data_IF_301395179025
#
_entry.id   IF_301395179025
#
_cell.length_a   1.000
_cell.length_b   1.000
_cell.length_c   1.000
_cell.angle_alpha   90.00
_cell.angle_beta   90.00
_cell.angle_gamma   90.00
#
_symmetry.space_group_name_H-M   'P 1'
#
loop_
_entity.id
_entity.type
_entity.pdbx_description
1 polymer ?
#
# COMPACT_ATOMS: atom_id res chain seq x y z
N UNK A 1 11.97 -16.90 46.54
CA UNK A 1 12.57 -16.58 45.71
C UNK A 1 12.58 -17.81 44.63
N UNK A 2 12.25 -18.25 43.94
CA UNK A 2 12.41 -16.88 42.69
C UNK A 2 11.06 -17.21 42.03
N UNK A 3 10.24 -15.51 42.17
CA UNK A 3 9.23 -15.23 41.21
C UNK A 3 9.64 -14.85 39.82
N UNK A 4 8.89 -14.83 38.44
CA UNK A 4 9.13 -14.86 37.15
C UNK A 4 9.29 -16.34 36.39
N UNK A 5 8.66 -16.94 36.29
CA UNK A 5 8.50 -17.18 34.61
C UNK A 5 7.77 -16.20 34.06
N UNK A 6 8.63 -15.36 33.44
CA UNK A 6 8.42 -14.84 32.17
C UNK A 6 8.08 -15.01 30.99
N UNK A 7 7.00 -14.78 31.05
CA UNK A 7 5.62 -14.47 29.97
C UNK A 7 6.55 -13.43 28.83
N UNK A 8 7.53 -14.24 27.50
CA UNK A 8 7.44 -13.27 26.99
C UNK A 8 6.99 -14.53 25.91
N UNK A 9 5.96 -14.41 25.70
CA UNK A 9 5.39 -15.02 24.33
C UNK A 9 5.77 -14.55 23.10
N UNK A 10 7.40 -14.71 22.54
CA UNK A 10 7.43 -14.81 21.27
C UNK A 10 6.61 -15.71 20.46
N UNK A 11 5.55 -15.18 20.38
CA UNK A 11 4.33 -15.92 19.02
C UNK A 11 5.49 -16.06 17.45
N UNK A 12 5.58 -17.50 17.55
CA UNK A 12 5.89 -17.71 16.44
C UNK A 12 5.09 -17.17 15.20
N UNK A 13 6.06 -16.24 14.30
CA UNK A 13 5.27 -15.63 13.30
C UNK A 13 5.41 -16.77 12.17
N UNK A 14 4.66 -18.32 12.15
CA UNK A 14 4.24 -18.92 10.76
C UNK A 14 3.10 -17.92 10.40
N UNK A 15 3.99 -17.43 9.57
CA UNK A 15 2.80 -16.09 8.61
C UNK A 15 3.30 -17.30 6.92
N UNK A 16 2.45 -18.21 7.27
CA UNK A 16 1.76 -18.99 6.10
C UNK A 16 0.95 -17.87 5.65
N UNK A 17 1.35 -17.00 4.54
CA UNK A 17 0.71 -16.06 3.90
C UNK A 17 -0.17 -16.82 2.94
N UNK A 18 -1.34 -17.16 3.33
CA UNK A 18 -2.43 -17.62 1.90
C UNK A 18 -2.36 -16.53 0.96
N UNK A 19 -1.89 -17.53 -0.02
CA UNK A 19 -1.14 -16.85 -1.36
C UNK A 19 -2.65 -15.81 -1.26
N UNK A 20 -2.77 -14.75 -1.75
CA UNK A 20 -3.88 -13.79 -2.29
C UNK A 20 -4.42 -13.11 -0.83
N UNK A 21 -4.01 -12.91 0.55
CA UNK A 21 -4.40 -12.64 1.32
C UNK A 21 -3.51 -11.70 2.18
N UNK A 22 -3.48 -10.35 1.41
CA UNK A 22 -3.03 -9.32 1.85
C UNK A 22 -4.16 -8.43 2.77
N UNK A 23 -3.04 -7.59 3.94
CA UNK A 23 -3.45 -6.84 5.05
C UNK A 23 -3.57 -5.38 4.21
N UNK A 24 -4.87 -4.92 4.20
CA UNK A 24 -5.25 -3.44 3.32
C UNK A 24 -4.91 -2.44 4.86
N UNK A 25 -4.10 -0.81 5.08
CA UNK A 25 -4.06 -0.68 5.96
C UNK A 25 -5.02 0.41 6.16
N UNK A 26 -5.27 0.85 7.64
CA UNK A 26 -6.53 2.05 6.99
C UNK A 26 -5.74 3.45 6.84
N UNK A 27 -6.47 3.91 5.70
CA UNK A 27 -6.14 4.95 5.10
C UNK A 27 -7.22 6.09 5.72
N UNK A 28 -6.22 7.60 6.10
CA UNK A 28 -6.87 8.80 6.02
C UNK A 28 -7.14 9.47 4.96
N UNK A 29 -8.34 10.25 4.86
CA UNK A 29 -8.20 11.15 3.69
C UNK A 29 -8.21 12.44 3.99
N UNK A 30 -7.77 12.89 3.53
CA UNK A 30 -7.38 14.82 4.24
C UNK A 30 -7.83 15.74 3.29
N UNK A 31 -7.89 15.26 1.56
CA UNK A 31 -8.22 16.87 0.64
C UNK A 31 -8.92 16.18 -0.35
N UNK A 32 -10.17 16.26 -1.20
CA UNK A 32 -10.71 16.19 -1.95
C UNK A 32 -10.46 17.38 -3.01
N UNK A 33 -10.88 16.79 -4.10
CA UNK A 33 -11.15 17.32 -5.81
C UNK A 33 -12.34 17.94 -5.49
N UNK A 34 -12.49 19.46 -6.37
CA UNK A 34 -13.19 19.35 -7.06
C UNK A 34 -14.53 18.07 -7.81
N UNK A 35 -15.62 18.06 -7.99
CA UNK A 35 -16.49 16.89 -8.41
C UNK A 35 -15.82 16.92 -10.08
N UNK A 36 -15.94 18.45 -10.96
CA UNK A 36 -15.43 18.15 -11.84
C UNK A 36 -14.02 17.34 -12.23
N UNK A 37 -13.33 17.98 -11.55
CA UNK A 37 -11.82 17.73 -11.37
C UNK A 37 -11.68 16.00 -11.11
N UNK A 38 -12.16 15.75 -10.07
CA UNK A 38 -12.26 14.10 -9.59
C UNK A 38 -12.68 13.24 -10.70
N UNK A 39 -13.93 13.56 -11.49
CA UNK A 39 -14.37 13.16 -12.60
C UNK A 39 -13.20 12.79 -13.84
N UNK A 40 -12.68 14.39 -13.99
CA UNK A 40 -11.37 13.50 -15.00
C UNK A 40 -9.82 12.62 -14.57
N UNK A 41 -9.47 13.10 -13.30
CA UNK A 41 -8.58 12.12 -12.65
C UNK A 41 -9.34 10.55 -12.63
N UNK A 42 -10.48 10.80 -12.56
CA UNK A 42 -10.77 9.06 -12.01
C UNK A 42 -10.93 8.84 -10.59
N UNK A 43 -10.15 9.31 -9.77
CA UNK A 43 -9.95 9.52 -8.50
C UNK A 43 -10.86 11.17 -7.48
N UNK A 44 -11.53 10.84 -6.39
CA UNK A 44 -11.44 12.14 -5.75
C UNK A 44 -10.87 12.55 -4.50
N UNK A 45 -9.51 11.45 -4.56
CA UNK A 45 -8.68 11.74 -3.72
C UNK A 45 -7.20 12.27 -4.54
N UNK A 46 -6.70 13.29 -3.85
CA UNK A 46 -5.49 13.95 -4.66
C UNK A 46 -4.52 12.88 -4.77
N UNK A 47 -4.62 12.23 -2.96
CA UNK A 47 -3.62 11.27 -2.79
C UNK A 47 -3.03 9.90 -3.61
N UNK A 48 -4.13 9.44 -4.17
CA UNK A 48 -4.07 8.19 -4.73
C UNK A 48 -4.54 8.75 -6.49
N UNK A 49 -4.09 9.51 -7.01
CA UNK A 49 -3.53 10.48 -8.23
C UNK A 49 -2.15 10.25 -8.46
N UNK A 50 -1.71 8.71 -8.46
CA UNK A 50 0.27 9.47 -8.64
C UNK A 50 0.34 9.10 -10.18
N UNK A 51 1.25 9.82 -10.81
CA UNK A 51 1.42 9.24 -11.18
C UNK A 51 2.15 7.67 -12.02
N UNK A 52 1.74 7.23 -13.15
CA UNK A 52 2.27 5.96 -13.56
C UNK A 52 4.08 6.54 -13.77
N UNK A 53 4.47 5.43 -12.66
CA UNK A 53 5.84 5.50 -12.64
C UNK A 53 6.33 4.20 -13.07
N UNK A 54 5.77 3.69 -14.08
CA UNK A 54 6.01 2.21 -14.78
C UNK A 54 7.65 2.58 -15.52
N UNK A 55 8.63 1.94 -14.52
CA UNK A 55 10.29 2.07 -15.16
C UNK A 55 10.12 1.10 -15.81
N UNK A 56 9.53 1.55 -17.07
CA UNK A 56 10.22 0.04 -18.27
C UNK A 56 11.94 0.42 -18.06
N UNK A 57 12.90 0.21 -17.24
CA UNK A 57 14.02 0.53 -17.92
C UNK A 57 14.34 -1.43 -18.87
N UNK A 58 13.64 -1.19 -19.71
CA UNK A 58 14.44 -2.08 -20.47
C UNK A 58 15.63 -1.75 -21.23
N UNK A 59 17.06 -1.44 -20.87
CA UNK A 59 18.23 -1.15 -21.18
C UNK A 59 17.91 -1.67 -23.23
N UNK A 60 18.01 -0.88 -23.17
CA UNK A 60 17.89 -0.23 -25.01
C UNK A 60 16.80 -0.38 -25.81
N UNK A 61 16.00 0.82 -25.51
CA UNK A 61 15.02 1.75 -26.00
C UNK A 61 13.40 1.60 -26.24
N UNK A 62 12.94 2.78 -25.64
CA UNK A 62 11.10 2.73 -25.48
C UNK A 62 10.78 2.63 -26.49
N UNK A 63 9.12 2.72 -25.83
CA UNK A 63 8.15 2.83 -27.42
C UNK A 63 7.10 3.73 -26.34
N UNK A 64 7.18 5.04 -26.61
CA UNK A 64 6.35 5.58 -26.17
C UNK A 64 5.22 6.14 -26.62
N UNK A 65 3.81 5.39 -25.78
CA UNK A 65 2.94 6.45 -25.91
C UNK A 65 2.20 6.02 -24.82
#
# INVERSE_FOLDING_TARGET
>A
MDTKLNIASCKETNTEQVPGMAYVPWQQFTRTYDPNRALRAGTIFPELDKPFTGNCTWNNGGRRR
#
